data_IF_245804241341
#
_entry.id   IF_245804241341
#
_cell.length_a   1.000
_cell.length_b   1.000
_cell.length_c   1.000
_cell.angle_alpha   90.00
_cell.angle_beta   90.00
_cell.angle_gamma   90.00
#
_symmetry.space_group_name_H-M   'P 1'
#
loop_
_entity.id
_entity.type
_entity.pdbx_description
1 polymer ?
#
# COMPACT_ATOMS: atom_id res chain seq x y z
N UNK A 1 4.98 11.72 -8.30
CA UNK A 1 5.71 10.83 -7.64
C UNK A 1 5.18 9.52 -8.52
N UNK A 2 5.99 8.37 -9.38
CA UNK A 2 5.68 7.53 -9.67
C UNK A 2 6.15 6.15 -9.08
N UNK A 3 5.14 5.92 -8.07
CA UNK A 3 5.41 5.04 -6.87
C UNK A 3 5.78 3.83 -7.42
N UNK A 4 5.40 3.53 -9.16
CA UNK A 4 5.99 2.07 -9.62
C UNK A 4 7.05 1.81 -10.11
N UNK A 5 7.79 3.27 -10.38
CA UNK A 5 9.29 3.16 -10.67
C UNK A 5 10.10 2.92 -9.39
N UNK A 6 9.38 3.26 -8.30
CA UNK A 6 10.41 2.62 -6.86
C UNK A 6 10.05 1.36 -6.46
N UNK A 7 9.05 0.93 -7.47
CA UNK A 7 8.78 -0.66 -7.08
C UNK A 7 9.18 -1.27 -7.63
N UNK A 8 9.75 -1.29 -8.79
CA UNK A 8 10.45 -1.65 -10.25
C UNK A 8 12.12 -1.49 -9.85
N UNK A 9 12.54 -0.74 -9.10
CA UNK A 9 14.01 -0.21 -8.98
C UNK A 9 14.33 -0.97 -7.90
N UNK A 10 13.65 -1.27 -6.86
CA UNK A 10 13.88 -1.72 -5.45
C UNK A 10 14.86 -1.32 -4.78
N UNK A 11 15.20 0.28 -4.66
CA UNK A 11 16.22 1.13 -4.41
C UNK A 11 15.49 1.52 -2.67
N UNK A 12 16.21 0.73 -1.90
CA UNK A 12 15.88 0.95 -0.32
C UNK A 12 16.18 2.64 -0.19
N UNK A 13 17.03 3.02 -0.35
CA UNK A 13 17.12 4.55 -0.54
C UNK A 13 15.68 5.34 -0.09
N UNK A 14 15.43 5.08 -2.00
CA UNK A 14 14.14 5.98 -2.49
C UNK A 14 12.89 5.37 -2.09
N UNK A 15 13.31 4.24 -1.17
CA UNK A 15 11.90 3.59 -0.69
C UNK A 15 11.33 4.18 0.67
N UNK A 16 12.67 4.81 1.12
CA UNK A 16 12.62 5.49 2.50
C UNK A 16 11.71 6.87 2.35
N UNK A 17 12.70 7.59 1.47
CA UNK A 17 11.88 9.11 1.12
C UNK A 17 10.61 9.12 0.79
N UNK A 18 10.31 8.17 -0.06
CA UNK A 18 9.07 8.03 -0.81
C UNK A 18 7.68 7.92 0.41
N UNK A 19 8.76 6.93 1.49
CA UNK A 19 7.56 6.38 2.70
C UNK A 19 7.43 7.74 3.61
N UNK A 20 8.56 8.28 3.34
CA UNK A 20 8.32 9.90 4.50
C UNK A 20 7.72 10.83 3.83
N UNK A 21 7.26 10.75 2.69
CA UNK A 21 6.52 11.52 1.93
C UNK A 21 5.03 11.20 2.08
N UNK A 22 4.54 9.79 1.76
CA UNK A 22 3.31 9.30 2.04
C UNK A 22 2.79 9.32 2.86
N UNK A 23 3.81 9.34 4.53
CA UNK A 23 3.37 9.79 5.69
C UNK A 23 2.97 11.32 5.66
N UNK A 24 3.75 11.66 5.60
CA UNK A 24 2.99 13.40 5.78
C UNK A 24 1.61 13.74 5.08
N UNK A 25 1.65 12.96 3.50
CA UNK A 25 0.13 13.07 2.79
C UNK A 25 -0.53 12.19 3.51
N UNK A 26 -0.30 11.25 4.25
CA UNK A 26 -1.76 10.26 5.20
C UNK A 26 -2.13 11.29 5.95
N UNK A 27 -0.95 11.53 6.68
CA UNK A 27 -1.52 12.56 8.23
C UNK A 27 -2.50 13.67 7.85
N UNK A 28 -2.13 14.68 6.22
CA UNK A 28 -3.24 15.37 6.03
C UNK A 28 -4.43 14.92 5.59
N UNK A 29 -4.51 14.01 5.13
CA UNK A 29 -5.76 13.06 4.15
C UNK A 29 -6.74 12.85 5.55
N UNK A 30 -6.10 12.13 6.51
CA UNK A 30 -7.17 11.15 7.65
C UNK A 30 -7.82 12.51 8.20
N UNK A 31 -6.99 13.66 8.59
CA UNK A 31 -7.53 14.94 9.72
C UNK A 31 -9.23 14.93 9.06
N UNK A 32 -9.26 15.17 7.43
CA UNK A 32 -10.06 15.86 6.40
C UNK A 32 -11.14 14.27 6.22
N UNK A 33 -10.35 13.30 6.40
CA UNK A 33 -11.43 11.81 5.78
C UNK A 33 -12.61 11.71 6.40
N UNK A 34 -13.23 12.33 7.64
CA UNK A 34 -14.04 11.59 8.44
C UNK A 34 -15.25 12.35 7.89
N UNK A 35 -15.32 13.57 6.97
CA UNK A 35 -16.31 14.17 6.38
C UNK A 35 -16.31 14.65 4.77
N UNK A 36 -15.40 13.99 3.90
CA UNK A 36 -15.42 14.17 2.64
C UNK A 36 -15.15 12.59 2.10
N UNK A 37 -15.95 12.21 1.35
CA UNK A 37 -15.94 11.00 0.61
C UNK A 37 -14.80 11.35 -0.39
N UNK A 38 -13.55 12.50 -0.83
CA UNK A 38 -13.18 11.93 -1.99
C UNK A 38 -11.62 11.95 -1.09
N UNK A 39 -11.72 12.93 0.29
CA UNK A 39 -10.55 12.43 1.13
C UNK A 39 -10.29 10.73 1.51
N UNK A 40 -11.63 9.98 1.55
CA UNK A 40 -11.60 9.23 2.28
C UNK A 40 -11.06 7.95 1.14
N UNK A 41 -11.25 8.30 0.03
CA UNK A 41 -10.69 7.65 -1.49
C UNK A 41 -9.23 7.74 -1.41
N UNK A 42 -8.93 9.45 -1.32
CA UNK A 42 -7.32 9.79 -0.99
C UNK A 42 -6.49 8.95 -0.04
N UNK A 43 -7.13 8.81 0.92
CA UNK A 43 -6.23 8.25 2.24
C UNK A 43 -6.44 7.09 2.07
N UNK A 44 -7.09 6.42 1.15
CA UNK A 44 -6.83 4.84 0.93
C UNK A 44 -6.04 4.46 0.27
N UNK A 45 -5.76 5.28 -1.11
CA UNK A 45 -5.03 5.35 -2.00
C UNK A 45 -3.48 5.59 -1.52
N UNK A 46 -3.42 6.67 -0.82
CA UNK A 46 -2.39 6.79 0.00
C UNK A 46 -1.79 5.94 0.65
N UNK A 47 -2.60 4.94 1.69
CA UNK A 47 -2.36 3.66 2.50
C UNK A 47 -2.12 2.65 1.67
N UNK A 48 -2.68 2.60 0.49
CA UNK A 48 -1.92 1.26 -0.44
C UNK A 48 -0.25 1.63 -0.81
N UNK A 49 -0.44 3.37 -1.03
CA UNK A 49 1.16 3.50 -1.79
C UNK A 49 1.85 2.87 -0.45
N UNK A 50 1.51 3.53 0.37
CA UNK A 50 2.64 3.26 2.08
C UNK A 50 2.55 1.85 2.27
N UNK A 51 1.38 1.05 2.29
CA UNK A 51 1.57 -0.76 2.19
C UNK A 51 2.64 -0.98 0.78
N UNK A 52 2.65 -0.57 0.01
CA UNK A 52 3.01 -1.08 -1.08
C UNK A 52 4.61 -0.56 -1.08
N UNK A 53 5.00 0.35 -0.59
CA UNK A 53 6.52 0.83 0.28
C UNK A 53 7.14 -0.07 1.10
N UNK A 54 6.38 -0.25 2.09
CA UNK A 54 6.95 -1.18 2.75
C UNK A 54 6.84 -2.74 2.84
N UNK A 55 6.57 -3.12 1.47
CA UNK A 55 6.65 -4.41 1.44
C UNK A 55 8.05 -5.14 0.90
N UNK A 56 8.39 -3.77 1.10
CA UNK A 56 9.90 -3.94 0.27
C UNK A 56 11.26 -3.86 1.19
N UNK A 57 10.39 -3.31 2.39
CA UNK A 57 11.48 -3.12 3.88
C UNK A 57 11.00 -3.57 4.96
N UNK A 58 9.97 -4.71 4.92
CA UNK A 58 9.60 -5.21 5.98
C UNK A 58 10.34 -6.34 6.52
N UNK A 59 10.63 -6.21 7.81
CA UNK A 59 11.64 -7.23 8.39
C UNK A 59 10.41 -8.77 8.34
N UNK A 60 10.61 -9.27 8.50
CA UNK A 60 10.00 -10.87 8.86
C UNK A 60 9.79 -10.82 10.20
N UNK A 61 9.27 -10.33 10.97
CA UNK A 61 8.41 -10.45 12.33
C UNK A 61 7.13 -11.02 12.30
N UNK A 62 6.58 -11.77 13.24
CA UNK A 62 5.45 -11.86 13.57
C UNK A 62 4.43 -10.73 14.19
N UNK A 63 3.48 -10.34 13.78
CA UNK A 63 2.84 -9.44 14.38
C UNK A 63 1.29 -10.02 14.31
N UNK A 64 0.83 -9.34 15.67
CA UNK A 64 -0.73 -9.71 16.19
C UNK A 64 -1.60 -9.78 14.62
N UNK A 65 -2.38 -10.81 13.96
CA UNK A 65 -2.94 -10.27 12.60
C UNK A 65 -4.39 -9.53 12.84
N UNK A 66 -4.54 -9.12 14.18
CA UNK A 66 -5.97 -8.28 14.12
C UNK A 66 -5.59 -7.15 14.79
N UNK A 67 -4.34 -6.66 14.91
CA UNK A 67 -4.18 -5.42 15.15
C UNK A 67 -4.09 -4.31 13.80
N UNK A 68 -3.82 -3.70 13.72
CA UNK A 68 -3.95 -2.66 12.53
C UNK A 68 -2.60 -2.62 12.09
N UNK A 69 -1.56 -2.55 12.52
CA UNK A 69 -0.41 -3.03 12.25
C UNK A 69 0.03 -4.53 11.84
N UNK A 70 -0.41 -5.40 12.23
CA UNK A 70 -0.46 -6.61 11.44
C UNK A 70 -1.44 -6.78 10.13
N UNK A 71 -2.54 -6.38 10.23
CA UNK A 71 -3.09 -5.99 8.62
C UNK A 71 -2.54 -5.51 7.34
N UNK A 72 -2.13 -4.03 7.97
CA UNK A 72 -1.05 -3.36 7.39
C UNK A 72 0.62 -4.68 6.48
N UNK A 73 0.72 -5.60 7.58
CA UNK A 73 1.69 -6.73 7.43
C UNK A 73 1.49 -7.50 6.30
N UNK A 74 0.04 -8.16 6.47
CA UNK A 74 -0.40 -9.11 6.05
C UNK A 74 -0.36 -8.79 4.38
N UNK A 75 -1.16 -7.27 4.21
CA UNK A 75 -1.44 -6.80 2.76
C UNK A 75 -0.01 -6.57 2.16
N UNK A 76 1.10 -6.36 3.08
CA UNK A 76 2.26 -6.24 2.53
C UNK A 76 2.82 -7.45 1.88
N UNK A 77 2.93 -8.33 2.61
CA UNK A 77 3.22 -9.71 2.15
C UNK A 77 2.62 -10.13 1.43
N UNK A 78 0.67 -10.22 1.35
CA UNK A 78 0.25 -10.65 0.11
C UNK A 78 0.24 -9.88 -1.49
N UNK A 79 0.86 -8.47 -1.05
CA UNK A 79 1.01 -7.68 -2.29
C UNK A 79 2.19 -8.10 -2.76
N UNK A 80 3.77 -8.52 -2.37
CA UNK A 80 4.64 -8.86 -2.64
C UNK A 80 4.65 -10.08 -3.19
N UNK A 81 3.70 -11.27 -2.48
CA UNK A 81 3.38 -12.49 -3.44
C UNK A 81 2.69 -12.08 -4.64
N UNK A 82 1.69 -11.08 -4.87
CA UNK A 82 0.93 -10.89 -5.80
C UNK A 82 1.66 -10.25 -6.90
N UNK A 83 2.91 -9.11 -6.32
CA UNK A 83 3.70 -8.73 -7.51
C UNK A 83 4.58 -9.87 -8.31
N UNK A 84 4.75 -10.40 -7.47
CA UNK A 84 5.83 -11.84 -7.64
C UNK A 84 5.10 -13.29 -8.66
N UNK A 85 3.88 -13.00 -8.57
CA UNK A 85 3.00 -14.63 -9.19
C UNK A 85 2.06 -13.16 -10.33
N UNK A 86 2.02 -11.99 -10.33
CA UNK A 86 1.48 -11.81 -11.21
C UNK A 86 0.05 -11.63 -10.99
N UNK A 87 -0.81 -11.65 -9.74
CA UNK A 87 -2.10 -11.88 -9.40
C UNK A 87 -2.32 -10.95 -8.43
N UNK A 88 -4.02 -11.20 -8.50
CA UNK A 88 -4.80 -10.16 -7.22
C UNK A 88 -4.50 -10.27 -6.61
N UNK A 89 -4.51 -9.54 -5.36
CA UNK A 89 -4.91 -9.24 -4.00
C UNK A 89 -6.32 -9.91 -3.59
N UNK A 90 -6.83 -10.76 -2.55
CA UNK A 90 -8.13 -10.91 -2.18
C UNK A 90 -8.61 -9.92 -1.22
N UNK A 91 -10.00 -9.38 -1.44
CA UNK A 91 -10.71 -8.16 -1.16
C UNK A 91 -11.17 -8.55 0.57
N UNK A 92 -10.77 -7.52 1.72
CA UNK A 92 -10.91 -7.20 2.78
C UNK A 92 -12.39 -7.43 3.28
N UNK A 93 -12.52 -7.58 4.45
CA UNK A 93 -13.93 -7.63 4.94
C UNK A 93 -14.82 -6.18 5.45
N UNK A 94 -13.99 -4.64 4.87
CA UNK A 94 -14.04 -3.13 5.64
C UNK A 94 -14.21 -2.67 3.98
N UNK A 95 -15.41 -1.60 3.96
CA UNK A 95 -15.28 -0.74 2.81
C UNK A 95 -13.71 -0.01 2.87
N UNK A 96 -12.83 0.49 3.96
CA UNK A 96 -12.31 1.53 3.23
C UNK A 96 -10.77 0.41 3.06
N UNK A 97 -10.54 -1.25 3.38
CA UNK A 97 -9.38 -1.53 2.74
C UNK A 97 -9.86 -2.10 1.39
N UNK A 98 -10.94 -1.91 1.29
CA UNK A 98 -11.70 -2.62 -0.40
C UNK A 98 -11.06 -1.73 -1.05
N UNK A 99 -11.19 -0.51 -0.55
CA UNK A 99 -10.31 1.03 -1.45
C UNK A 99 -8.75 0.93 -1.68
N UNK A 100 -8.44 0.40 -0.73
CA UNK A 100 -6.85 0.13 -0.70
C UNK A 100 -6.47 -1.37 -1.44
N UNK A 101 -6.98 -2.21 -1.48
CA UNK A 101 -6.92 -3.25 -1.81
C UNK A 101 -7.10 -3.10 -3.79
N UNK A 102 -8.59 -2.73 -4.05
CA UNK A 102 -8.31 -2.40 -5.54
C UNK A 102 -7.15 -1.46 -6.22
N UNK A 103 -6.57 -0.38 -4.86
CA UNK A 103 -5.55 0.30 -5.27
C UNK A 103 -3.79 -0.12 -5.42
N UNK A 104 -4.18 -1.29 -4.39
CA UNK A 104 -3.14 -2.50 -4.45
C UNK A 104 -3.12 -3.07 -5.78
N UNK A 105 -4.50 -3.71 -6.43
CA UNK A 105 -4.19 -4.40 -7.70
C UNK A 105 -4.09 -3.78 -9.17
N UNK A 106 -4.43 -2.20 -8.81
CA UNK A 106 -3.97 -1.30 -9.49
C UNK A 106 -2.55 -1.41 -10.31
N UNK A 107 -1.86 -1.33 -8.79
CA UNK A 107 -0.68 -1.20 -8.95
C UNK A 107 0.06 -2.22 -9.47
N UNK A 108 -0.53 -3.63 -8.94
CA UNK A 108 -0.15 -5.09 -9.56
C UNK A 108 0.07 -4.92 -10.97
N UNK A 109 -1.15 -4.81 -11.45
CA UNK A 109 -1.20 -5.11 -13.00
C UNK A 109 -0.41 -4.31 -13.30
N UNK A 110 -0.24 -2.88 -13.06
CA UNK A 110 0.52 -2.11 -13.64
C UNK A 110 2.06 -2.34 -13.76
N UNK A 111 2.38 -2.83 -12.79
CA UNK A 111 4.10 -3.82 -12.87
C UNK A 111 4.37 -4.90 -13.59
N UNK A 112 2.92 -5.93 -13.78
CA UNK A 112 2.79 -7.09 -14.24
C UNK A 112 2.95 -6.57 -15.73
N UNK A 113 2.25 -5.55 -16.00
CA UNK A 113 2.29 -5.55 -17.64
C UNK A 113 3.21 -4.66 -17.84
N UNK A 114 4.23 -4.18 -17.59
CA UNK A 114 5.42 -3.61 -17.99
C UNK A 114 6.76 -4.35 -17.40
N UNK A 115 6.44 -5.92 -17.48
CA UNK A 115 7.49 -6.61 -17.46
C UNK A 115 7.86 -7.52 -19.14
#
# INVERSE_FOLDING_TARGET
MEIEEILKRRDIARVKDALAEVHREKAFSLADSEYIKEERERAARLHARHIALISLILPEVEVDPESITGLDYHLARAFRASVDKCTELSLPADDFYRYVVDELNRIVRSLCNSR
#
